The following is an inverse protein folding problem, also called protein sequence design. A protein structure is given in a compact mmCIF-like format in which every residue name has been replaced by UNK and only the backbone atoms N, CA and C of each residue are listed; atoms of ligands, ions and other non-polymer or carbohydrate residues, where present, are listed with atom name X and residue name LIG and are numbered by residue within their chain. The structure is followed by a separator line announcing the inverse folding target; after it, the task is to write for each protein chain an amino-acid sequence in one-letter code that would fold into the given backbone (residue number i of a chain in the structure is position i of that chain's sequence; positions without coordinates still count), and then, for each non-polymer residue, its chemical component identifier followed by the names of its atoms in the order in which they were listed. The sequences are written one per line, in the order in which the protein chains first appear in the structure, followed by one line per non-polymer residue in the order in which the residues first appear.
data_IF_722222100063
#
_entry.id   IF_722222100063
#
_cell.length_a   1.000
_cell.length_b   1.000
_cell.length_c   1.000
_cell.angle_alpha   90.00
_cell.angle_beta   90.00
_cell.angle_gamma   90.00
#
_symmetry.space_group_name_H-M   'P 1'
#
loop_
_entity.id
_entity.type
_entity.pdbx_description
1 polymer ?
#
# COMPACT_ATOMS: atom_id res chain seq x y z
N UNK A 1 -8.53 19.41 -3.03
CA UNK A 1 -7.89 19.43 -2.52
C UNK A 1 -7.26 19.63 -1.28
N UNK A 2 -7.53 19.55 -1.55
CA UNK A 2 -6.97 20.05 -0.89
C UNK A 2 -6.81 20.15 0.57
N UNK A 3 -6.56 19.80 0.24
CA UNK A 3 -6.31 20.05 1.33
C UNK A 3 -6.21 20.04 2.06
N UNK A 4 -5.57 20.08 1.91
CA UNK A 4 -5.44 20.19 2.82
C UNK A 4 -4.66 20.61 3.24
N UNK A 5 -5.11 20.50 3.07
CA UNK A 5 -3.93 20.25 3.63
C UNK A 5 -3.64 21.16 4.21
N UNK A 6 -3.95 21.23 3.74
CA UNK A 6 -3.46 21.42 5.14
C UNK A 6 -2.69 21.53 5.94
N UNK A 7 -2.72 20.81 5.30
CA UNK A 7 -2.20 21.33 5.70
C UNK A 7 -1.73 21.56 7.27
N UNK A 8 -1.96 21.31 6.64
CA UNK A 8 -1.56 21.14 7.94
C UNK A 8 -0.79 20.92 8.23
N UNK A 9 -0.58 21.00 7.98
CA UNK A 9 0.04 20.80 8.98
C UNK A 9 1.56 20.31 8.74
N UNK A 10 2.70 19.75 9.03
CA UNK A 10 3.65 19.04 8.60
C UNK A 10 3.76 17.84 8.48
N UNK A 11 2.60 17.40 9.16
CA UNK A 11 2.60 16.00 9.15
C UNK A 11 2.07 15.09 8.27
N UNK A 12 2.78 14.18 7.34
CA UNK A 12 2.82 13.36 6.39
C UNK A 12 1.45 12.16 6.60
N UNK A 13 0.83 11.94 5.86
CA UNK A 13 0.39 11.04 5.91
C UNK A 13 0.38 10.19 5.13
N UNK A 14 0.49 9.17 5.89
CA UNK A 14 1.21 7.58 5.47
C UNK A 14 -0.16 5.80 4.99
N UNK A 15 -0.32 5.85 4.01
CA UNK A 15 -1.33 4.73 3.69
C UNK A 15 -0.88 3.26 3.18
N UNK A 16 -1.32 2.56 4.00
CA UNK A 16 -0.78 1.08 3.41
C UNK A 16 -2.00 0.27 2.45
N UNK A 17 -1.75 0.32 1.93
CA UNK A 17 -2.76 -0.34 0.88
C UNK A 17 -2.92 -1.50 0.80
N UNK A 18 -3.49 -2.79 0.93
CA UNK A 18 -3.02 -4.26 0.81
C UNK A 18 -4.08 -5.01 -0.31
N UNK A 19 -3.80 -6.10 -0.83
CA UNK A 19 -4.82 -6.43 -1.88
C UNK A 19 -4.19 -8.16 -1.42
N UNK A 20 -5.20 -8.82 -1.18
CA UNK A 20 -4.97 -10.09 -1.10
C UNK A 20 -6.25 -11.20 -1.14
N UNK A 21 -6.41 -12.44 -1.09
CA UNK A 21 -7.19 -13.50 -1.27
C UNK A 21 -8.04 -13.24 -2.14
N UNK A 22 -7.75 -13.11 -2.63
CA UNK A 22 -8.06 -13.15 -4.75
C UNK A 22 -6.86 -13.85 -5.37
N UNK A 23 -6.60 -13.16 -5.89
CA UNK A 23 -5.12 -13.69 -6.31
C UNK A 23 -4.51 -12.57 -6.87
N UNK A 24 -3.09 -12.84 -6.58
CA UNK A 24 -1.73 -11.64 -6.91
C UNK A 24 -1.86 -10.63 -5.40
N UNK A 25 -1.41 -11.13 -4.47
CA UNK A 25 -1.25 -10.20 -3.34
C UNK A 25 -0.18 -9.46 -3.77
N UNK A 26 -0.81 -8.17 -3.11
CA UNK A 26 0.04 -7.14 -3.05
C UNK A 26 -0.10 -5.89 -2.51
N UNK A 27 1.25 -5.04 -1.62
CA UNK A 27 1.08 -4.26 -0.86
C UNK A 27 1.58 -2.66 -1.58
N UNK A 28 1.17 -1.52 -0.95
CA UNK A 28 2.14 -0.69 -1.42
C UNK A 28 1.47 0.35 -0.76
N UNK A 29 2.72 1.34 -0.34
CA UNK A 29 2.77 2.55 0.46
C UNK A 29 2.78 4.00 0.24
N UNK A 30 1.29 4.65 0.68
CA UNK A 30 1.22 6.34 0.08
C UNK A 30 1.64 6.59 0.95
N UNK A 31 2.28 7.74 0.67
CA UNK A 31 2.71 9.00 1.72
C UNK A 31 2.63 10.13 0.78
N UNK A 32 1.33 11.04 1.76
CA UNK A 32 1.00 12.61 1.08
C UNK A 32 0.56 12.17 -0.62
N UNK A 33 -0.01 11.33 -0.69
CA UNK A 33 -0.27 11.23 -2.04
C UNK A 33 0.63 10.35 -3.07
N UNK A 34 1.73 10.38 -2.56
CA UNK A 34 2.38 9.85 -3.66
C UNK A 34 2.96 7.91 -3.25
N UNK A 35 3.09 7.35 -4.55
CA UNK A 35 3.45 5.61 -4.41
C UNK A 35 4.82 6.03 -3.60
N UNK A 36 5.20 5.32 -2.58
CA UNK A 36 6.47 5.30 -2.29
C UNK A 36 7.09 3.70 -2.85
N UNK A 37 6.43 2.85 -2.82
CA UNK A 37 6.78 1.94 -2.95
C UNK A 37 5.66 0.95 -3.13
N UNK A 38 5.86 -0.46 -3.86
CA UNK A 38 5.02 -1.71 -4.11
C UNK A 38 5.21 -2.76 -4.60
N UNK A 39 4.72 -3.64 -3.85
CA UNK A 39 4.98 -5.33 -4.23
C UNK A 39 4.27 -5.57 -4.47
N UNK A 40 4.46 -7.24 -5.30
CA UNK A 40 3.19 -8.24 -4.95
C UNK A 40 4.12 -9.00 -4.39
N UNK A 41 3.46 -9.97 -3.89
CA UNK A 41 3.97 -11.22 -3.00
C UNK A 41 4.55 -12.20 -3.64
N UNK A 42 4.26 -12.03 -4.85
CA UNK A 42 4.76 -13.57 -6.11
C UNK A 42 6.29 -13.07 -5.42
N UNK A 43 6.81 -11.81 -6.02
CA UNK A 43 7.69 -11.60 -6.20
C UNK A 43 9.00 -12.34 -5.50
N UNK A 44 8.24 -12.47 -3.77
CA UNK A 44 9.21 -12.67 -3.01
C UNK A 44 8.72 -14.48 -2.76
N UNK A 45 8.20 -15.04 -2.42
CA UNK A 45 7.42 -16.29 -2.49
C UNK A 45 7.69 -17.17 -3.38
N UNK A 46 7.79 -16.73 -4.71
CA UNK A 46 8.10 -17.17 -6.01
C UNK A 46 6.55 -18.28 -6.45
N UNK A 47 5.28 -17.93 -5.74
CA UNK A 47 4.18 -18.83 -5.87
C UNK A 47 3.47 -17.99 -6.94
N UNK A 48 2.87 -18.47 -8.14
CA UNK A 48 2.69 -17.58 -9.42
C UNK A 48 0.94 -17.31 -8.89
N UNK A 49 0.47 -16.09 -8.57
CA UNK A 49 -0.75 -15.57 -8.76
C UNK A 49 -1.28 -15.68 -6.81
N UNK A 50 0.21 -15.95 -6.05
CA UNK A 50 0.16 -15.77 -4.88
C UNK A 50 -1.05 -15.08 -4.22
N UNK A 51 -2.04 -15.81 -3.67
CA UNK A 51 -3.31 -14.96 -2.76
C UNK A 51 -3.04 -15.01 -1.56
N UNK A 52 -2.24 -14.80 -0.61
CA UNK A 52 -2.27 -15.54 0.55
C UNK A 52 -2.16 -13.79 1.11
N UNK A 53 -1.88 -13.63 2.32
CA UNK A 53 -1.94 -12.09 2.87
C UNK A 53 -0.33 -12.01 2.44
N UNK A 54 0.10 -10.74 1.98
CA UNK A 54 1.22 -10.61 1.30
C UNK A 54 2.51 -10.16 2.33
N UNK A 55 2.36 -10.94 3.72
CA UNK A 55 3.72 -10.61 4.43
C UNK A 55 4.85 -9.77 4.12
N UNK A 56 4.90 -10.52 3.07
CA UNK A 56 6.63 -10.20 2.52
C UNK A 56 6.45 -8.53 1.75
N UNK A 57 5.40 -8.85 1.42
CA UNK A 57 5.17 -7.36 0.18
C UNK A 57 5.17 -6.41 1.12
N UNK A 58 4.83 -6.18 2.23
CA UNK A 58 4.73 -4.94 3.42
C UNK A 58 5.49 -4.52 4.17
N UNK A 59 6.57 -6.06 4.39
CA UNK A 59 7.75 -5.71 5.04
C UNK A 59 8.83 -5.04 4.21
N UNK A 60 8.34 -5.50 2.21
CA UNK A 60 9.53 -5.09 1.81
C UNK A 60 8.69 -3.05 1.66
N UNK A 61 7.22 -3.40 1.48
CA UNK A 61 7.19 -1.47 1.47
C UNK A 61 7.61 -0.09 2.48
N UNK A 62 7.09 -1.26 3.86
CA UNK A 62 7.28 -0.35 5.01
C UNK A 62 9.27 0.14 5.48
N UNK A 63 9.92 -1.24 4.63
CA UNK A 63 11.31 -0.67 4.92
C UNK A 63 12.01 0.02 3.64
N UNK A 64 11.21 0.16 2.13
CA UNK A 64 11.92 0.74 1.09
C UNK A 64 11.86 2.35 1.91
N UNK A 65 10.76 2.53 2.43
CA UNK A 65 10.00 3.37 2.78
C UNK A 65 10.36 4.39 3.94
N UNK A 66 11.17 2.95 4.73
CA UNK A 66 11.84 3.65 5.80
C UNK A 66 10.68 4.46 6.97
N UNK A 67 9.50 3.40 6.85
CA UNK A 67 8.43 3.46 7.67
C UNK A 67 8.53 2.70 8.54
N UNK A 68 7.68 2.69 9.96
CA UNK A 68 7.69 1.90 10.73
C UNK A 68 5.82 1.06 11.07
N UNK A 69 5.52 0.13 11.01
CA UNK A 69 4.06 0.27 11.06
C UNK A 69 3.20 1.19 11.94
N UNK A 70 3.58 1.50 12.87
CA UNK A 70 2.96 2.06 14.22
C UNK A 70 3.03 4.08 13.36
N UNK A 71 3.48 4.28 12.70
CA UNK A 71 3.73 5.62 11.67
C UNK A 71 2.66 5.29 10.44
N UNK A 72 1.84 4.50 10.17
CA UNK A 72 0.70 3.96 9.14
C UNK A 72 -0.72 4.59 9.65
N UNK A 73 -0.88 6.17 9.02
CA UNK A 73 -2.36 6.57 9.36
C UNK A 73 -3.30 6.08 9.40
N UNK A 74 -3.67 5.10 7.81
CA UNK A 74 -4.35 4.16 7.02
C UNK A 74 -3.98 2.98 6.55
N UNK A 75 -4.73 1.96 6.93
CA UNK A 75 -4.69 1.03 6.22
C UNK A 75 -5.74 0.34 5.01
N UNK A 76 -5.79 0.55 3.95
CA UNK A 76 -6.63 0.42 2.85
C UNK A 76 -6.27 -1.11 2.72
N UNK A 77 -7.61 -2.05 2.64
CA UNK A 77 -7.56 -3.45 1.95
C UNK A 77 -8.55 -3.80 1.30
N UNK A 78 -8.05 -4.51 0.08
CA UNK A 78 -8.99 -4.80 -1.37
C UNK A 78 -8.76 -6.12 -1.91
N UNK A 79 -9.76 -6.91 -1.91
CA UNK A 79 -9.67 -8.33 -2.02
C UNK A 79 -10.40 -8.56 -3.60
N UNK A 80 -9.31 -7.59 -4.39
CA UNK A 80 -9.68 -7.77 -6.04
C UNK A 80 -8.04 -7.80 -6.37
N UNK A 81 -8.21 -7.74 -8.13
CA UNK A 81 -6.98 -7.81 -8.90
C UNK A 81 -6.18 -6.14 -8.45
N UNK A 82 -4.85 -6.65 -8.81
CA UNK A 82 -3.87 -5.28 -8.37
C UNK A 82 -4.23 -4.03 -9.10
N UNK A 83 -4.48 -4.16 -10.62
CA UNK A 83 -4.69 -3.08 -11.31
C UNK A 83 -6.06 -2.25 -10.68
N UNK A 84 -7.00 -3.05 -10.18
CA UNK A 84 -8.23 -2.13 -9.49
C UNK A 84 -7.65 -1.66 -8.47
N UNK A 85 -7.11 -2.45 -7.60
CA UNK A 85 -6.30 -1.57 -6.36
C UNK A 85 -5.44 -0.29 -6.52
N UNK A 86 -4.45 -0.22 -7.43
CA UNK A 86 -4.29 0.85 -7.72
C UNK A 86 -5.32 2.06 -7.83
N UNK A 87 -5.54 1.84 -8.93
CA UNK A 87 -7.33 2.54 -9.16
C UNK A 87 -7.59 3.29 -7.83
N UNK A 88 -8.19 2.21 -7.18
CA UNK A 88 -8.85 2.54 -5.61
C UNK A 88 -8.31 3.60 -4.92
N UNK A 89 -6.65 3.17 -4.85
CA UNK A 89 -5.93 4.24 -4.38
C UNK A 89 -5.44 5.90 -4.85
N UNK A 90 -5.59 5.89 -6.08
CA UNK A 90 -5.47 7.11 -7.25
C UNK A 90 -7.04 8.00 -6.80
N UNK A 91 -7.86 7.15 -6.13
CA UNK A 91 -9.26 8.02 -5.86
C UNK A 91 -9.02 8.46 -4.27
N UNK A 92 -7.95 7.73 -3.24
CA UNK A 92 -8.16 8.24 -2.15
C UNK A 92 -6.71 9.25 -1.82
N UNK A 93 -5.53 9.31 -2.84
CA UNK A 93 -4.81 10.49 -2.54
C UNK A 93 -4.99 11.39 -4.34
#
# INVERSE_FOLDING_TARGET
MSLHLFIRSSKLTAILGISAFYHDSAAALIVNGEIIAAAQEERFTRIKHDAKFPQNAIEYVLKESNQALDQIDYVVFYEKPFLKFERLLETYV
#
